data_IF_324534567246
#
_entry.id   IF_324534567246
#
_cell.length_a   1.000
_cell.length_b   1.000
_cell.length_c   1.000
_cell.angle_alpha   90.00
_cell.angle_beta   90.00
_cell.angle_gamma   90.00
#
_symmetry.space_group_name_H-M   'P 1'
#
loop_
_entity.id
_entity.type
_entity.pdbx_description
1 polymer ?
#
# COMPACT_ATOMS: atom_id res chain seq x y z
N UNK A 1 18.84 8.99 39.59
CA UNK A 1 18.83 9.49 37.89
C UNK A 1 19.01 9.63 37.24
N UNK A 2 19.83 9.19 36.48
CA UNK A 2 21.03 8.93 35.53
C UNK A 2 21.01 10.66 34.87
N UNK A 3 22.47 10.52 34.38
CA UNK A 3 21.81 12.23 33.65
C UNK A 3 21.37 12.13 32.33
N UNK A 4 21.42 10.94 31.50
CA UNK A 4 20.83 10.19 30.41
C UNK A 4 19.38 10.07 30.76
N UNK A 5 19.21 9.61 31.62
CA UNK A 5 17.34 9.34 32.27
C UNK A 5 16.32 10.15 31.89
N UNK A 6 17.18 11.33 32.93
CA UNK A 6 16.82 12.56 32.69
C UNK A 6 16.32 13.81 31.21
N UNK A 7 17.72 13.41 30.30
CA UNK A 7 18.10 13.98 28.69
C UNK A 7 16.96 13.40 28.37
N UNK A 8 16.43 12.00 28.31
CA UNK A 8 15.20 11.29 27.58
C UNK A 8 13.91 11.84 27.92
N UNK A 9 13.65 11.88 29.29
CA UNK A 9 12.35 12.29 29.74
C UNK A 9 12.03 14.07 29.11
N UNK A 10 13.66 14.91 29.26
CA UNK A 10 13.28 16.21 28.32
C UNK A 10 13.36 16.15 26.63
N UNK A 11 13.66 15.48 26.18
CA UNK A 11 13.51 15.32 24.62
C UNK A 11 12.30 14.46 23.87
N UNK A 12 11.67 13.95 24.82
CA UNK A 12 10.77 13.28 24.78
C UNK A 12 10.83 12.08 24.09
N UNK A 13 9.99 11.09 24.71
CA UNK A 13 10.09 9.36 23.79
C UNK A 13 9.83 9.63 22.42
N UNK A 14 8.96 9.79 21.76
CA UNK A 14 8.34 10.14 20.51
C UNK A 14 9.26 10.70 19.44
N UNK A 15 10.34 12.18 20.16
CA UNK A 15 11.48 12.29 19.27
C UNK A 15 12.21 11.19 19.02
N UNK A 16 13.20 10.20 19.56
CA UNK A 16 13.68 9.55 19.79
C UNK A 16 13.45 7.87 19.16
N UNK A 17 11.90 7.78 19.26
CA UNK A 17 11.34 6.99 17.89
C UNK A 17 11.11 6.93 17.18
N UNK A 18 10.62 8.07 16.72
CA UNK A 18 10.77 8.94 14.87
C UNK A 18 12.13 8.97 14.47
N UNK A 19 13.08 9.57 15.40
CA UNK A 19 14.84 9.72 14.79
C UNK A 19 15.31 8.17 14.65
N UNK A 20 14.81 6.75 15.11
CA UNK A 20 15.12 5.70 14.96
C UNK A 20 14.18 4.85 14.18
N UNK A 21 13.07 5.32 13.85
CA UNK A 21 12.28 4.95 12.66
C UNK A 21 12.75 5.36 11.37
N UNK A 22 13.19 6.45 11.14
CA UNK A 22 13.70 6.80 10.41
C UNK A 22 15.54 6.32 10.05
N UNK A 23 16.00 6.03 11.01
CA UNK A 23 17.21 5.51 10.28
C UNK A 23 17.13 4.20 10.18
N UNK A 24 16.39 3.67 10.62
CA UNK A 24 16.14 1.89 9.92
C UNK A 24 15.70 1.98 8.97
N UNK A 25 14.23 2.57 8.51
CA UNK A 25 13.87 2.57 7.48
C UNK A 25 14.71 3.14 6.42
N UNK A 26 15.53 4.56 6.65
CA UNK A 26 16.71 4.45 5.35
C UNK A 26 17.73 3.74 5.58
N UNK A 27 18.10 2.76 6.55
CA UNK A 27 19.24 1.56 6.27
C UNK A 27 18.19 0.80 5.27
N UNK A 28 17.08 0.44 5.49
CA UNK A 28 16.30 -0.38 4.97
C UNK A 28 15.69 -0.12 3.54
N UNK A 29 15.32 0.98 3.39
CA UNK A 29 15.48 1.63 1.76
C UNK A 29 16.52 1.21 0.58
N UNK A 30 17.32 2.00 1.40
CA UNK A 30 19.02 1.54 0.74
C UNK A 30 19.92 0.11 0.57
N UNK A 31 19.31 -0.50 1.85
CA UNK A 31 19.97 -2.10 1.39
C UNK A 31 18.91 -2.69 0.32
N UNK A 32 17.87 -2.01 0.24
CA UNK A 32 16.75 -3.08 -1.07
C UNK A 32 16.95 -2.51 -2.55
N UNK A 33 17.38 -3.63 -3.58
CA UNK A 33 17.81 -3.36 -4.40
C UNK A 33 15.98 -2.38 -5.00
N UNK A 34 16.35 -1.85 -6.02
CA UNK A 34 14.42 -1.02 -6.34
C UNK A 34 13.77 -2.68 -7.09
N UNK A 35 12.77 -2.70 -6.89
CA UNK A 35 11.75 -3.54 -7.39
C UNK A 35 11.54 -4.83 -6.71
N UNK A 36 12.35 -4.64 -5.49
CA UNK A 36 12.34 -6.67 -4.96
C UNK A 36 11.11 -6.38 -4.32
N UNK A 37 10.70 -5.61 -4.09
CA UNK A 37 8.75 -5.56 -2.99
C UNK A 37 8.11 -5.98 -3.51
N UNK A 38 6.98 -7.17 -3.41
CA UNK A 38 5.73 -7.57 -4.16
C UNK A 38 5.48 -6.53 -4.95
N UNK A 39 5.26 -6.64 -6.27
CA UNK A 39 4.06 -6.33 -7.10
C UNK A 39 4.56 -4.16 -6.60
N UNK A 40 6.21 -3.85 -6.53
CA UNK A 40 6.40 -2.69 -6.18
C UNK A 40 6.84 -1.85 -7.64
N UNK A 41 7.49 -2.44 -8.74
CA UNK A 41 7.03 -2.17 -9.95
C UNK A 41 5.94 -1.44 -10.89
N UNK A 42 4.73 -2.41 -10.01
CA UNK A 42 3.70 -2.04 -10.38
C UNK A 42 3.17 -0.80 -10.16
N UNK A 43 3.25 -0.52 -8.28
CA UNK A 43 2.61 0.74 -8.11
C UNK A 43 3.65 1.79 -8.21
N UNK A 44 4.96 1.66 -8.47
CA UNK A 44 5.80 2.52 -8.84
C UNK A 44 5.38 2.94 -10.38
N UNK A 45 4.76 2.09 -11.11
CA UNK A 45 4.42 2.86 -11.75
C UNK A 45 3.04 3.63 -12.17
N UNK A 46 2.07 3.15 -11.22
CA UNK A 46 1.24 3.67 -11.03
C UNK A 46 1.04 4.98 -10.55
N UNK A 47 2.45 5.12 -9.13
CA UNK A 47 2.60 6.13 -8.67
C UNK A 47 2.74 7.41 -9.79
N UNK A 48 3.93 6.95 -10.97
CA UNK A 48 4.18 7.73 -12.03
C UNK A 48 3.12 8.40 -12.99
N UNK A 49 2.28 7.30 -13.09
CA UNK A 49 1.21 7.84 -14.36
C UNK A 49 0.88 8.82 -13.34
N UNK A 50 -0.03 8.80 -12.22
CA UNK A 50 -0.25 10.00 -10.85
C UNK A 50 0.24 11.45 -11.23
N UNK A 51 1.56 10.59 -11.33
CA UNK A 51 2.27 11.99 -11.21
C UNK A 51 2.46 12.66 -12.55
N UNK A 52 1.41 12.43 -13.53
CA UNK A 52 1.22 12.80 -14.51
C UNK A 52 0.15 12.75 -15.01
N UNK A 53 -0.77 13.25 -14.15
CA UNK A 53 -2.35 13.75 -13.82
C UNK A 53 -3.07 12.44 -14.40
N UNK A 54 -2.63 10.81 -14.50
CA UNK A 54 -3.32 10.21 -15.54
C UNK A 54 -4.10 9.18 -14.32
N UNK A 55 -5.36 9.84 -13.78
CA UNK A 55 -5.58 8.79 -12.41
C UNK A 55 -6.53 7.86 -12.97
N UNK A 56 -7.26 7.68 -13.84
CA UNK A 56 -7.95 6.49 -14.56
C UNK A 56 -6.79 5.67 -15.38
N UNK A 57 -6.39 4.85 -14.70
CA UNK A 57 -5.51 3.75 -15.68
C UNK A 57 -5.82 3.76 -17.20
N UNK A 58 -5.16 3.87 -18.56
CA UNK A 58 -5.82 3.35 -19.64
C UNK A 58 -5.21 1.53 -19.24
N UNK A 59 -5.68 0.83 -20.81
CA UNK A 59 -5.94 -0.47 -20.59
C UNK A 59 -5.42 -0.89 -22.32
N UNK A 60 -4.97 -2.06 -22.31
CA UNK A 60 -5.16 -2.95 -23.77
C UNK A 60 -5.95 -3.92 -23.78
N UNK A 61 -5.59 -4.64 -25.02
CA UNK A 61 -5.83 -5.86 -24.55
C UNK A 61 -3.98 -7.08 -24.43
N UNK A 62 -4.56 -7.78 -23.83
CA UNK A 62 -3.24 -8.62 -23.67
C UNK A 62 -2.38 -9.27 -25.09
N UNK A 63 -3.09 -9.42 -26.29
CA UNK A 63 -2.27 -9.30 -26.97
C UNK A 63 -1.86 -8.58 -28.09
N UNK A 64 -2.72 -6.97 -27.75
CA UNK A 64 -1.96 -6.42 -28.40
C UNK A 64 -0.57 -5.16 -27.48
N UNK A 65 -0.74 -5.65 -25.99
CA UNK A 65 0.15 -5.89 -25.32
C UNK A 65 1.95 -6.63 -25.50
N UNK A 66 1.47 -8.20 -25.70
CA UNK A 66 2.25 -8.98 -26.32
C UNK A 66 2.93 -8.33 -27.51
N UNK A 67 1.94 -8.15 -28.51
CA UNK A 67 2.45 -7.35 -29.92
C UNK A 67 3.44 -6.67 -30.30
N UNK A 68 2.80 -5.35 -29.35
CA UNK A 68 3.62 -4.18 -29.25
C UNK A 68 5.08 -3.66 -29.09
N UNK A 69 5.70 -3.29 -30.00
CA UNK A 69 7.07 -2.58 -29.96
C UNK A 69 7.52 -2.06 -28.79
N UNK A 70 6.85 -1.40 -28.34
CA UNK A 70 7.48 -0.31 -26.83
C UNK A 70 7.13 -1.09 -25.43
N UNK A 71 6.57 -2.12 -25.57
CA UNK A 71 6.73 -3.31 -24.39
C UNK A 71 8.27 -3.44 -23.57
N UNK A 72 7.78 -3.44 -21.92
CA UNK A 72 9.24 -3.69 -21.28
C UNK A 72 9.14 -5.32 -21.62
N UNK A 73 9.82 -6.05 -22.15
CA UNK A 73 10.23 -7.86 -22.23
C UNK A 73 10.78 -8.15 -21.35
N UNK A 74 11.42 -7.19 -20.33
CA UNK A 74 11.75 -7.23 -19.24
C UNK A 74 11.13 -7.90 -17.87
N UNK A 75 9.91 -7.13 -17.88
CA UNK A 75 8.93 -7.46 -16.45
C UNK A 75 8.01 -8.48 -16.10
N UNK A 76 8.17 -9.12 -17.47
CA UNK A 76 7.17 -9.75 -17.47
C UNK A 76 7.69 -11.43 -18.44
N UNK A 77 7.86 -12.21 -18.26
CA UNK A 77 7.40 -13.35 -19.61
C UNK A 77 6.07 -14.02 -19.26
N UNK A 78 5.62 -13.23 -20.56
CA UNK A 78 4.01 -14.06 -20.84
C UNK A 78 5.21 -15.42 -20.86
N UNK A 79 3.82 -16.14 -20.75
CA UNK A 79 4.14 -17.48 -21.33
C UNK A 79 3.27 -17.24 -22.25
N UNK A 80 4.43 -17.50 -23.34
CA UNK A 80 3.42 -17.46 -24.71
C UNK A 80 2.51 -18.74 -25.72
N UNK A 81 2.61 -19.45 -24.20
CA UNK A 81 1.36 -20.88 -24.35
C UNK A 81 0.09 -20.46 -23.45
N UNK A 82 -0.18 -19.07 -23.27
CA UNK A 82 -0.99 -18.64 -22.78
C UNK A 82 -2.52 -18.72 -23.78
N UNK A 83 -3.37 -19.49 -23.43
CA UNK A 83 -4.55 -19.98 -24.37
C UNK A 83 -4.93 -18.87 -24.59
N UNK A 84 -5.27 -18.69 -26.47
CA UNK A 84 -5.63 -17.60 -27.38
C UNK A 84 -6.90 -17.03 -26.84
N UNK A 85 -7.56 -17.33 -26.48
CA UNK A 85 -9.14 -16.93 -26.12
C UNK A 85 -8.39 -15.70 -24.61
N UNK A 86 -7.35 -16.06 -24.05
CA UNK A 86 -7.09 -14.66 -22.79
C UNK A 86 -6.96 -13.71 -23.78
N UNK A 87 -6.33 -13.38 -25.11
CA UNK A 87 -5.89 -12.63 -25.60
C UNK A 87 -6.68 -11.45 -25.70
N UNK A 88 -7.69 -11.35 -25.81
CA UNK A 88 -8.69 -10.70 -25.78
C UNK A 88 -8.95 -9.98 -24.49
N UNK A 89 -9.03 -10.41 -22.98
CA UNK A 89 -8.70 -9.34 -22.08
C UNK A 89 -7.51 -8.36 -21.91
N UNK A 90 -8.49 -7.39 -20.88
CA UNK A 90 -8.03 -5.82 -21.02
C UNK A 90 -7.13 -5.84 -19.62
N UNK A 91 -6.17 -4.99 -19.53
CA UNK A 91 -5.41 -4.80 -18.73
C UNK A 91 -5.00 -4.02 -18.48
N UNK A 92 -4.80 -3.66 -17.22
CA UNK A 92 -4.53 -2.10 -16.84
C UNK A 92 -2.77 -1.78 -17.30
N UNK A 93 -2.75 -0.60 -17.90
CA UNK A 93 -1.33 -0.73 -18.08
C UNK A 93 -0.62 0.68 -17.79
N UNK A 94 0.61 0.86 -17.83
CA UNK A 94 1.34 2.11 -17.71
C UNK A 94 2.67 2.28 -18.38
N UNK A 95 2.34 3.83 -19.06
CA UNK A 95 3.61 4.13 -19.84
C UNK A 95 5.04 4.99 -18.90
N UNK A 96 6.26 4.62 -18.13
CA UNK A 96 6.91 4.55 -17.29
C UNK A 96 8.38 4.95 -18.27
N UNK A 97 9.09 6.41 -18.07
CA UNK A 97 10.44 6.62 -18.67
C UNK A 97 11.69 5.45 -18.68
N UNK A 98 12.21 4.96 -19.81
CA UNK A 98 13.18 3.64 -19.76
C UNK A 98 13.92 3.81 -18.83
N UNK A 99 14.94 5.15 -18.27
CA UNK A 99 15.62 5.26 -17.02
C UNK A 99 14.89 4.58 -16.13
N UNK A 100 13.83 4.52 -15.92
CA UNK A 100 13.73 3.70 -14.88
C UNK A 100 13.85 2.28 -14.41
N UNK A 101 13.73 1.59 -15.47
CA UNK A 101 13.78 0.14 -16.11
C UNK A 101 15.12 -0.21 -16.44
N UNK A 102 16.00 -0.17 -15.09
CA UNK A 102 17.46 -1.13 -15.10
C UNK A 102 16.80 -3.07 -14.93
N UNK A 103 17.77 -3.05 -16.17
CA UNK A 103 17.62 -5.00 -16.14
C UNK A 103 18.15 -5.67 -15.24
N UNK A 104 18.77 -5.10 -14.28
CA UNK A 104 19.49 -5.32 -12.70
C UNK A 104 18.56 -5.53 -12.09
N UNK A 105 17.91 -5.11 -12.01
CA UNK A 105 16.65 -4.53 -10.88
C UNK A 105 15.32 -5.53 -11.28
N UNK A 106 15.25 -6.18 -12.50
CA UNK A 106 13.92 -6.59 -13.12
C UNK A 106 14.28 -7.78 -13.09
N UNK A 107 13.64 -9.35 -12.71
CA UNK A 107 13.79 -10.57 -12.17
C UNK A 107 13.61 -10.89 -13.78
N UNK A 108 14.70 -11.10 -14.55
CA UNK A 108 14.55 -12.42 -15.44
C UNK A 108 12.88 -13.20 -15.40
N UNK A 109 12.02 -12.86 -15.99
CA UNK A 109 10.84 -13.56 -15.84
C UNK A 109 10.49 -15.06 -15.86
N UNK A 110 11.31 -15.58 -16.86
CA UNK A 110 11.90 -16.82 -17.35
C UNK A 110 12.63 -17.42 -15.97
N UNK A 111 13.80 -17.50 -15.68
CA UNK A 111 14.18 -17.49 -14.39
C UNK A 111 13.70 -17.36 -12.93
N UNK A 112 13.19 -17.89 -12.55
CA UNK A 112 12.48 -17.54 -11.05
C UNK A 112 13.66 -18.08 -9.92
N UNK A 113 14.30 -17.78 -10.29
CA UNK A 113 15.54 -17.66 -9.38
C UNK A 113 16.56 -15.93 -9.76
N UNK A 114 16.53 -15.27 -8.35
CA UNK A 114 16.91 -14.24 -8.40
C UNK A 114 18.59 -13.84 -8.52
N UNK A 115 19.22 -14.58 -9.81
CA UNK A 115 20.27 -15.27 -9.78
C UNK A 115 21.33 -13.60 -10.41
N UNK A 116 21.17 -12.39 -10.32
CA UNK A 116 22.20 -11.34 -9.77
C UNK A 116 22.09 -10.96 -8.10
N UNK A 117 22.91 -11.17 -7.39
CA UNK A 117 23.74 -11.16 -6.53
C UNK A 117 23.79 -9.63 -6.66
N UNK A 118 22.79 -8.57 -6.12
CA UNK A 118 22.84 -7.13 -5.79
C UNK A 118 24.36 -7.00 -5.44
N UNK A 119 24.86 -5.73 -6.10
CA UNK A 119 25.94 -4.72 -5.84
C UNK A 119 25.43 -4.14 -5.39
N UNK A 120 26.02 -3.25 -4.86
CA UNK A 120 25.73 -1.50 -4.28
C UNK A 120 26.50 -0.91 -5.69
N UNK A 121 27.23 -1.23 -6.92
CA UNK A 121 27.45 -0.57 -7.51
C UNK A 121 26.32 -0.48 -9.05
N UNK A 122 25.35 -1.10 -8.68
CA UNK A 122 24.65 -1.39 -9.95
C UNK A 122 23.66 0.07 -9.06
N UNK A 123 23.21 0.23 -7.48
CA UNK A 123 22.57 1.26 -6.92
C UNK A 123 23.42 2.40 -7.08
N UNK A 124 24.42 2.99 -7.22
CA UNK A 124 25.50 3.97 -7.86
C UNK A 124 24.94 4.41 -9.19
N UNK A 125 25.03 3.29 -9.97
CA UNK A 125 25.10 2.99 -11.26
C UNK A 125 23.85 4.12 -11.78
N UNK A 126 22.41 3.24 -11.18
CA UNK A 126 21.15 3.68 -11.23
C UNK A 126 20.73 5.15 -10.87
N UNK A 127 21.07 5.26 -9.48
CA UNK A 127 21.14 6.97 -8.94
C UNK A 127 22.28 8.31 -9.92
N UNK A 128 22.93 7.41 -10.51
CA UNK A 128 23.56 8.28 -11.80
C UNK A 128 23.30 8.11 -13.43
N UNK A 129 22.22 7.32 -13.07
CA UNK A 129 21.01 7.37 -14.52
C UNK A 129 20.07 8.57 -14.62
N UNK A 130 20.54 9.20 -15.44
CA UNK A 130 19.83 10.90 -16.25
C UNK A 130 18.52 10.58 -16.83
N UNK A 131 17.47 11.01 -15.97
CA UNK A 131 15.80 10.82 -16.37
C UNK A 131 15.64 11.13 -17.50
N UNK A 132 14.87 10.12 -18.82
CA UNK A 132 14.71 10.08 -20.22
C UNK A 132 13.51 9.99 -20.32
N UNK A 133 12.47 11.02 -20.10
CA UNK A 133 11.22 11.33 -20.18
C UNK A 133 10.80 10.59 -21.53
N UNK A 134 11.59 10.97 -22.69
CA UNK A 134 11.29 10.75 -23.98
C UNK A 134 11.26 9.26 -24.36
N UNK A 135 11.66 8.53 -24.12
CA UNK A 135 12.01 6.75 -23.90
C UNK A 135 11.08 6.24 -23.07
N UNK A 136 10.14 6.02 -23.46
CA UNK A 136 9.09 5.31 -22.83
C UNK A 136 8.88 3.98 -23.27
N UNK A 137 8.41 3.35 -21.78
CA UNK A 137 8.34 1.83 -22.25
C UNK A 137 7.11 1.41 -21.57
N UNK A 138 6.27 0.57 -21.85
CA UNK A 138 5.03 -0.22 -21.46
C UNK A 138 5.08 -0.99 -20.43
N UNK A 139 4.60 -0.82 -19.51
CA UNK A 139 4.31 -1.71 -17.64
C UNK A 139 2.82 -1.94 -17.52
N UNK A 140 3.30 -3.57 -17.33
CA UNK A 140 1.85 -3.84 -16.77
C UNK A 140 1.53 -3.69 -15.49
N UNK A 141 -0.18 -2.87 -15.35
CA UNK A 141 0.11 -2.78 -13.63
C UNK A 141 -1.50 -3.63 -13.42
N UNK A 142 -1.15 -4.72 -13.47
CA UNK A 142 -2.71 -5.84 -12.85
C UNK A 142 -2.58 -5.73 -10.97
N UNK A 143 -3.85 -5.17 -10.93
CA UNK A 143 -5.07 -5.00 -9.55
C UNK A 143 -4.24 -3.12 -9.07
N UNK A 144 -3.28 -2.92 -9.74
CA UNK A 144 -2.48 -1.57 -9.12
C UNK A 144 -3.56 -0.67 -9.80
N UNK A 145 -3.83 -0.74 -10.85
CA UNK A 145 -4.32 0.20 -11.78
C UNK A 145 -5.59 0.56 -11.27
N UNK A 146 -6.09 0.05 -10.57
CA UNK A 146 -7.30 0.68 -9.77
C UNK A 146 -7.47 0.79 -8.26
N UNK A 147 -6.11 1.13 -8.00
CA UNK A 147 -5.37 2.02 -6.70
C UNK A 147 -6.02 3.42 -6.92
N UNK A 148 -6.72 4.43 -6.04
CA UNK A 148 -7.22 5.79 -6.16
C UNK A 148 -5.33 6.85 -5.95
N UNK A 149 -6.05 7.95 -6.57
CA UNK A 149 -4.49 9.06 -6.69
C UNK A 149 -4.04 9.38 -4.99
N UNK A 150 -5.31 8.76 -4.09
CA UNK A 150 -4.75 9.47 -2.37
C UNK A 150 -3.64 8.38 -1.74
N UNK A 151 -4.09 7.27 -2.32
CA UNK A 151 -2.83 6.25 -1.96
C UNK A 151 -1.50 6.25 -1.96
N UNK A 152 -1.20 7.10 -3.05
CA UNK A 152 0.05 7.60 -3.44
C UNK A 152 0.33 8.97 -3.30
N UNK A 153 -0.17 9.82 -3.02
CA UNK A 153 0.04 11.38 -3.12
C UNK A 153 1.32 11.87 -2.39
N UNK A 154 1.94 11.27 -1.09
CA UNK A 154 3.30 11.67 -0.84
C UNK A 154 4.29 11.51 -2.09
N UNK A 155 4.28 10.11 -2.48
CA UNK A 155 5.35 9.92 -3.73
C UNK A 155 5.03 10.32 -4.63
N UNK A 156 3.99 11.00 -5.71
CA UNK A 156 3.47 11.62 -6.65
C UNK A 156 3.87 12.94 -6.79
N UNK A 157 4.08 13.73 -5.35
CA UNK A 157 4.51 14.69 -5.09
C UNK A 157 5.95 14.74 -5.54
N UNK A 158 6.47 13.92 -4.90
CA UNK A 158 8.14 13.92 -5.33
C UNK A 158 8.33 13.47 -6.78
N UNK A 159 7.80 12.94 -7.58
CA UNK A 159 7.49 12.29 -8.96
C UNK A 159 7.89 13.46 -9.25
N UNK A 160 6.73 14.18 -9.61
CA UNK A 160 6.48 15.62 -9.81
C UNK A 160 8.25 16.64 -10.16
N UNK A 161 8.02 16.61 -8.26
CA UNK A 161 9.16 17.81 -7.94
C UNK A 161 10.80 17.13 -8.76
N UNK A 162 10.72 15.68 -8.67
CA UNK A 162 12.00 15.27 -9.52
C UNK A 162 11.78 15.15 -10.82
N UNK A 163 10.82 15.05 -11.49
CA UNK A 163 10.65 15.06 -12.69
C UNK A 163 10.71 17.08 -13.15
N UNK A 164 10.31 18.03 -12.84
CA UNK A 164 10.59 19.48 -12.93
C UNK A 164 12.11 19.50 -12.56
N UNK A 165 12.69 19.00 -11.41
CA UNK A 165 14.50 19.49 -11.31
C UNK A 165 15.44 18.82 -12.25
N UNK A 166 14.50 18.44 -13.09
CA UNK A 166 15.38 17.01 -13.86
C UNK A 166 16.54 16.09 -13.12
N UNK A 167 15.97 15.27 -12.16
CA UNK A 167 17.04 14.74 -11.31
C UNK A 167 17.02 13.28 -12.01
N UNK A 168 18.02 12.77 -11.62
CA UNK A 168 18.44 11.24 -11.79
C UNK A 168 17.50 10.34 -11.65
N UNK A 169 17.00 9.68 -12.59
CA UNK A 169 15.91 8.53 -12.36
C UNK A 169 16.04 7.61 -10.68
N UNK A 170 17.31 7.22 -10.87
CA UNK A 170 17.47 6.45 -9.38
C UNK A 170 17.21 7.32 -8.04
N UNK A 171 17.24 8.94 -8.55
CA UNK A 171 17.24 9.97 -6.87
C UNK A 171 15.80 10.01 -7.10
N UNK A 172 15.11 10.26 -8.23
CA UNK A 172 13.66 9.78 -7.45
C UNK A 172 12.94 8.89 -7.29
N UNK A 173 13.26 7.68 -7.89
CA UNK A 173 12.80 6.34 -7.19
C UNK A 173 12.89 6.09 -5.75
N UNK A 174 14.33 6.41 -5.15
CA UNK A 174 14.37 6.62 -3.82
C UNK A 174 14.19 7.86 -2.72
N UNK A 175 13.83 8.77 -3.69
CA UNK A 175 13.33 9.91 -3.06
C UNK A 175 11.68 9.89 -2.29
N UNK A 176 10.82 8.71 -3.86
CA UNK A 176 9.64 8.38 -3.94
C UNK A 176 9.81 7.27 -2.15
N UNK A 177 10.42 6.34 -2.15
CA UNK A 177 10.30 5.86 -1.30
C UNK A 177 10.80 6.17 0.49
N UNK A 178 11.67 7.17 0.48
CA UNK A 178 11.64 8.64 1.19
C UNK A 178 10.77 8.84 2.01
N UNK A 179 9.78 9.55 0.89
CA UNK A 179 8.56 10.15 1.04
C UNK A 179 7.80 9.60 1.56
N UNK A 180 6.96 7.92 1.15
CA UNK A 180 6.30 7.29 2.43
C UNK A 180 7.20 7.12 3.42
N UNK A 181 8.42 6.98 3.78
CA UNK A 181 8.97 7.02 4.88
C UNK A 181 8.61 7.93 6.09
N UNK A 182 8.92 9.17 5.52
CA UNK A 182 8.38 10.21 6.01
C UNK A 182 7.16 10.46 6.30
N UNK A 183 6.24 10.70 5.40
CA UNK A 183 4.46 10.53 6.14
C UNK A 183 4.22 9.36 6.83
N UNK A 184 4.67 8.27 7.24
CA UNK A 184 4.95 6.87 8.50
C UNK A 184 5.30 7.95 9.42
N UNK A 185 6.25 8.18 9.68
CA UNK A 185 7.04 8.35 10.67
C UNK A 185 6.31 10.07 11.45
N UNK A 186 5.33 11.14 10.45
CA UNK A 186 4.34 11.89 10.35
C UNK A 186 2.93 11.36 11.79
N UNK A 187 2.39 10.27 10.96
CA UNK A 187 1.88 9.38 10.58
C UNK A 187 1.89 8.62 12.90
N UNK A 188 2.85 8.13 12.76
CA UNK A 188 3.72 7.38 13.85
C UNK A 188 3.94 8.50 15.22
N UNK A 189 4.77 9.65 14.64
CA UNK A 189 4.39 10.75 15.61
C UNK A 189 3.35 11.46 16.29
N UNK A 190 2.47 11.62 15.33
CA UNK A 190 1.09 11.93 15.75
C UNK A 190 0.27 11.24 16.61
N UNK A 191 0.39 9.88 16.12
CA UNK A 191 -0.62 8.72 16.97
C UNK A 191 0.01 8.55 17.86
N UNK A 192 1.47 8.60 18.63
CA UNK A 192 1.88 8.78 20.09
C UNK A 192 1.39 9.67 20.73
N UNK A 193 1.50 11.61 20.03
CA UNK A 193 1.17 12.33 20.45
C UNK A 193 -0.30 12.60 21.17
N UNK A 194 -1.44 11.88 19.66
CA UNK A 194 -2.99 11.60 20.15
C UNK A 194 -3.52 10.53 21.81
N UNK A 195 -2.41 9.72 21.75
CA UNK A 195 -1.96 8.63 22.38
C UNK A 195 -1.13 8.22 23.70
N UNK A 196 -0.57 9.05 24.31
CA UNK A 196 0.71 8.86 24.99
C UNK A 196 0.60 7.77 25.97
N UNK A 197 -0.59 7.12 26.47
CA UNK A 197 -0.07 5.92 27.25
C UNK A 197 0.24 4.72 26.16
N UNK A 198 -0.37 4.75 25.15
CA UNK A 198 -0.44 3.86 24.00
C UNK A 198 1.31 3.73 23.65
N UNK A 199 1.72 4.98 23.93
CA UNK A 199 3.40 4.55 23.52
C UNK A 199 4.46 3.76 22.62
N UNK A 200 4.37 3.02 24.01
CA UNK A 200 5.06 1.55 23.79
C UNK A 200 4.40 0.47 22.48
N UNK A 201 2.87 0.79 22.47
CA UNK A 201 2.30 -0.15 21.46
C UNK A 201 2.47 -0.07 20.32
N UNK A 202 2.22 1.71 19.80
CA UNK A 202 2.40 2.28 18.73
C UNK A 202 3.93 1.91 18.16
N UNK A 203 4.51 2.11 19.33
CA UNK A 203 6.54 1.85 18.77
C UNK A 203 6.58 0.69 18.66
N UNK A 204 6.13 -0.66 19.22
CA UNK A 204 6.35 -1.64 18.73
C UNK A 204 5.77 -2.00 17.32
N UNK A 205 4.39 -1.90 17.24
CA UNK A 205 3.54 -2.16 15.94
C UNK A 205 4.43 -1.15 14.50
N UNK A 206 5.39 -0.25 15.18
CA UNK A 206 5.85 0.37 13.92
C UNK A 206 7.28 0.42 13.34
N UNK A 207 7.81 -0.30 14.48
CA UNK A 207 8.91 -1.34 14.79
C UNK A 207 9.03 -2.55 13.97
N UNK A 208 7.87 -3.18 13.68
CA UNK A 208 8.04 -4.30 12.92
C UNK A 208 8.31 -4.64 11.72
N UNK A 209 9.53 -5.32 11.78
CA UNK A 209 10.05 -5.11 10.13
C UNK A 209 8.99 -4.95 9.50
N UNK A 210 7.81 -5.93 9.17
CA UNK A 210 6.88 -5.54 8.04
C UNK A 210 6.63 -3.95 7.67
N UNK A 211 6.37 -3.67 8.92
CA UNK A 211 6.13 -1.84 9.08
C UNK A 211 6.73 -1.09 8.20
N UNK A 212 8.37 -1.29 8.62
CA UNK A 212 9.44 -0.94 7.91
C UNK A 212 9.57 -0.78 6.63
N UNK A 213 9.78 -2.16 6.34
CA UNK A 213 9.55 -1.95 4.53
C UNK A 213 8.58 -1.93 4.08
N UNK A 214 7.35 -1.77 4.28
CA UNK A 214 6.23 -1.05 3.61
C UNK A 214 6.43 0.16 3.72
N UNK A 215 6.76 0.98 4.91
CA UNK A 215 6.78 2.57 5.22
C UNK A 215 7.50 2.66 3.67
N UNK A 216 9.34 2.31 3.77
CA UNK A 216 10.31 2.84 3.22
C UNK A 216 10.02 1.72 1.39
N UNK A 217 8.88 1.54 0.77
CA UNK A 217 8.51 1.47 -0.25
C UNK A 217 8.21 2.42 -1.05
N UNK A 218 7.74 2.23 -2.53
CA UNK A 218 7.25 2.85 -3.55
C UNK A 218 5.60 2.14 -3.41
N UNK A 219 5.06 1.69 -2.60
CA UNK A 219 4.06 1.19 -2.55
C UNK A 219 2.94 1.65 -2.26
N UNK A 220 1.60 1.74 -2.46
CA UNK A 220 0.13 1.67 -1.53
C UNK A 220 0.10 1.86 -0.18
N UNK A 221 0.89 0.69 -0.17
CA UNK A 221 1.31 0.20 1.73
C UNK A 221 2.07 1.08 2.39
N UNK A 222 2.62 1.76 1.39
CA UNK A 222 3.75 3.23 2.49
C UNK A 222 2.81 4.25 2.42
N UNK A 223 1.46 4.40 2.26
CA UNK A 223 0.72 5.49 2.98
C UNK A 223 -0.61 4.92 3.96
N UNK A 224 -0.94 3.29 3.49
CA UNK A 224 -2.12 2.91 3.88
C UNK A 224 -1.69 2.55 5.65
N UNK A 225 -0.81 1.93 6.16
CA UNK A 225 -0.16 1.94 7.05
C UNK A 225 -0.22 3.05 8.18
N UNK A 226 0.59 3.98 7.90
CA UNK A 226 0.49 4.98 8.21
C UNK A 226 -0.85 6.35 8.85
N UNK A 227 -1.58 5.45 7.65
CA UNK A 227 -3.06 6.55 7.57
C UNK A 227 -4.09 5.69 8.90
N UNK A 228 -3.82 4.24 8.46
CA UNK A 228 -5.29 3.65 9.73
C UNK A 228 -3.95 3.62 10.82
N UNK A 229 -2.80 3.61 11.03
CA UNK A 229 -2.27 3.66 12.26
C UNK A 229 -3.02 4.86 13.14
N UNK A 230 -2.52 6.08 12.30
CA UNK A 230 -2.73 7.58 12.69
C UNK A 230 -4.65 7.69 12.56
N UNK A 231 -5.11 6.80 12.10
CA UNK A 231 -6.66 6.71 12.06
C UNK A 231 -7.51 6.17 13.34
N UNK A 232 -6.73 5.12 13.33
CA UNK A 232 -6.89 4.07 14.77
C UNK A 232 -7.01 4.94 15.88
N UNK A 233 -5.62 5.58 15.95
CA UNK A 233 -5.04 6.57 17.03
C UNK A 233 -6.17 7.58 17.77
N UNK A 234 -6.78 8.49 16.41
CA UNK A 234 -7.32 10.01 16.28
C UNK A 234 -8.56 9.44 16.86
N UNK A 235 -9.54 8.49 16.14
CA UNK A 235 -10.65 7.50 16.78
C UNK A 235 -10.71 7.24 18.11
N UNK A 236 -9.64 6.51 18.74
CA UNK A 236 -9.96 6.22 19.95
C UNK A 236 -9.37 7.35 20.96
N UNK A 237 -8.49 8.90 20.37
CA UNK A 237 -8.33 9.80 21.23
C UNK A 237 -9.62 9.90 21.36
N UNK A 238 -10.11 10.43 20.59
CA UNK A 238 -11.83 11.16 20.57
C UNK A 238 -12.27 10.62 21.51
N UNK A 239 -12.74 9.55 21.82
CA UNK A 239 -13.33 8.95 23.39
C UNK A 239 -12.90 9.52 24.88
N UNK A 240 -11.77 10.59 24.38
CA UNK A 240 -11.22 11.04 26.10
C UNK A 240 -12.46 11.92 26.33
N UNK A 241 -12.54 12.94 25.59
CA UNK A 241 -13.79 14.24 25.40
C UNK A 241 -15.44 13.56 25.72
N UNK A 242 -15.78 14.06 26.56
CA UNK A 242 -17.09 14.23 26.60
C UNK A 242 -18.08 15.23 25.76
N UNK A 243 -17.02 16.04 25.23
CA UNK A 243 -17.79 17.64 24.34
C UNK A 243 -18.14 16.84 22.95
N UNK A 244 -18.96 18.13 22.69
CA UNK A 244 -20.09 17.90 21.74
C UNK A 244 -19.06 18.10 20.69
N UNK A 245 -19.49 17.24 19.29
CA UNK A 245 -17.97 17.65 18.19
C UNK A 245 -18.40 19.01 17.70
N UNK A 246 -17.47 19.79 17.25
CA UNK A 246 -17.36 20.50 16.68
C UNK A 246 -17.38 20.11 15.19
N UNK A 247 -17.65 21.24 14.81
CA UNK A 247 -17.76 20.81 13.31
C UNK A 247 -16.52 21.08 12.26
N UNK A 248 -15.43 21.18 12.60
CA UNK A 248 -14.35 20.55 12.03
C UNK A 248 -14.03 18.72 12.95
N UNK A 249 -13.98 18.62 13.97
CA UNK A 249 -14.53 17.09 13.40
C UNK A 249 -14.79 16.12 13.04
N UNK A 250 -16.34 16.91 13.03
CA UNK A 250 -17.48 16.14 12.33
C UNK A 250 -16.94 16.08 10.85
N UNK A 251 -16.68 17.18 10.12
CA UNK A 251 -15.97 17.38 8.53
C UNK A 251 -14.85 16.24 8.53
N UNK A 252 -13.93 16.61 9.21
CA UNK A 252 -12.67 15.44 9.25
C UNK A 252 -13.10 14.20 9.55
N UNK A 253 -14.18 13.33 10.41
CA UNK A 253 -14.61 12.20 10.18
C UNK A 253 -14.98 11.85 8.82
N UNK A 254 -15.48 12.48 8.24
CA UNK A 254 -16.07 12.65 6.90
C UNK A 254 -14.97 12.27 5.89
N UNK A 255 -14.41 13.05 5.99
CA UNK A 255 -12.74 12.95 5.08
C UNK A 255 -12.15 11.65 5.62
N UNK A 256 -12.22 11.47 6.98
CA UNK A 256 -10.95 10.67 7.37
C UNK A 256 -12.06 8.95 6.72
N UNK A 257 -13.73 8.88 6.64
CA UNK A 257 -14.12 7.71 6.17
C UNK A 257 -13.78 7.49 4.52
N UNK A 258 -14.23 8.84 3.70
CA UNK A 258 -13.53 8.94 2.12
C UNK A 258 -12.19 8.22 1.63
N UNK A 259 -11.36 8.91 2.42
CA UNK A 259 -9.95 9.21 2.53
C UNK A 259 -9.47 7.31 2.89
N UNK A 260 -10.39 6.23 3.88
CA UNK A 260 -9.66 5.47 4.40
C UNK A 260 -10.17 4.14 3.37
N UNK A 261 -11.24 4.40 2.36
CA UNK A 261 -11.82 3.66 1.55
C UNK A 261 -11.15 3.68 0.35
N UNK A 262 -10.12 5.17 0.07
CA UNK A 262 -9.36 5.51 -0.98
C UNK A 262 -8.18 4.65 -0.74
N UNK A 263 -7.20 4.76 0.54
CA UNK A 263 -6.19 3.84 1.03
C UNK A 263 -6.66 2.45 0.56
N UNK A 264 -7.33 2.04 1.05
CA UNK A 264 -7.97 0.31 0.84
C UNK A 264 -9.57 0.11 1.36
N UNK A 265 -10.35 -0.42 0.85
CA UNK A 265 -12.08 0.02 1.29
C UNK A 265 -11.63 -1.26 2.27
N UNK A 266 -11.57 -2.28 2.25
CA UNK A 266 -11.13 -3.10 3.58
C UNK A 266 -10.52 -2.38 4.97
N UNK A 267 -10.26 -1.93 5.04
CA UNK A 267 -9.88 -1.24 6.21
C UNK A 267 -10.73 0.05 6.51
N UNK A 268 -12.11 -0.07 5.67
CA UNK A 268 -13.84 0.53 6.56
C UNK A 268 -13.81 0.32 8.19
N UNK A 269 -13.28 -0.93 7.92
CA UNK A 269 -13.55 -1.72 9.59
C UNK A 269 -13.18 -0.97 10.74
N UNK A 270 -12.04 -0.15 10.20
CA UNK A 270 -11.96 1.05 11.44
C UNK A 270 -12.43 2.11 11.91
N UNK A 271 -13.57 2.57 10.83
CA UNK A 271 -14.97 3.03 11.17
C UNK A 271 -15.39 2.89 12.58
N UNK A 272 -15.63 1.29 12.98
CA UNK A 272 -16.20 0.81 13.82
C UNK A 272 -15.61 1.31 15.14
N UNK A 273 -14.22 1.31 14.99
CA UNK A 273 -14.27 2.58 16.03
C UNK A 273 -14.91 3.60 17.09
N UNK A 274 -15.88 4.30 15.61
CA UNK A 274 -16.49 5.57 16.21
C UNK A 274 -17.60 4.85 17.21
N UNK A 275 -18.41 3.69 17.41
CA UNK A 275 -19.23 3.42 18.39
C UNK A 275 -18.66 2.87 19.53
N UNK A 276 -17.49 2.99 19.95
CA UNK A 276 -16.22 3.26 21.43
C UNK A 276 -16.91 4.73 21.56
N UNK A 277 -16.96 5.97 21.15
CA UNK A 277 -17.22 7.20 21.11
C UNK A 277 -17.95 7.44 21.71
N UNK A 278 -17.76 8.11 23.14
CA UNK A 278 -19.33 8.76 24.20
C UNK A 278 -20.02 9.24 23.26
N UNK A 279 -21.43 9.46 23.52
CA UNK A 279 -22.71 9.09 22.39
C UNK A 279 -23.15 10.71 22.49
N UNK A 280 -22.48 11.19 23.90
CA UNK A 280 -22.22 12.54 24.35
C UNK A 280 -22.19 13.97 23.32
N UNK A 281 -21.11 13.23 23.03
CA UNK A 281 -20.05 13.82 21.65
C UNK A 281 -21.26 13.77 20.88
N UNK A 282 -21.96 13.51 20.66
CA UNK A 282 -23.17 14.09 19.19
C UNK A 282 -24.12 14.16 19.64
N UNK A 283 -24.45 14.27 20.77
CA UNK A 283 -26.04 14.62 21.77
C UNK A 283 -26.71 13.46 22.11
N UNK A 284 -27.67 14.20 22.67
CA UNK A 284 -28.67 13.51 23.64
C UNK A 284 -29.23 11.78 23.06
N UNK A 285 -29.23 12.11 21.51
CA UNK A 285 -30.11 11.49 21.19
C UNK A 285 -28.98 9.97 20.62
N UNK A 286 -29.43 8.79 21.05
CA UNK A 286 -28.95 7.69 20.55
C UNK A 286 -29.46 7.19 18.71
N UNK A 287 -30.30 7.36 18.51
CA UNK A 287 -30.38 7.13 16.78
C UNK A 287 -29.40 8.21 16.24
N UNK A 288 -29.31 9.20 16.52
CA UNK A 288 -28.28 10.49 15.85
C UNK A 288 -27.30 9.80 15.54
N UNK A 289 -26.71 9.15 17.31
CA UNK A 289 -25.40 8.58 17.20
C UNK A 289 -25.40 7.56 16.38
N UNK A 290 -25.67 6.62 16.30
CA UNK A 290 -26.24 5.19 15.31
C UNK A 290 -26.37 5.78 13.53
N UNK A 291 -27.10 6.82 13.29
CA UNK A 291 -27.36 6.79 12.09
C UNK A 291 -26.38 7.98 11.77
N UNK A 292 -25.24 8.61 12.69
CA UNK A 292 -24.18 8.90 12.05
C UNK A 292 -23.11 8.64 11.79
N UNK A 293 -23.13 7.17 12.85
CA UNK A 293 -21.84 5.63 12.69
C UNK A 293 -21.90 5.21 11.45
N UNK A 294 -23.52 5.03 10.74
CA UNK A 294 -23.91 4.03 9.59
C UNK A 294 -23.39 5.13 8.42
N UNK A 295 -23.84 6.34 8.75
CA UNK A 295 -23.13 7.18 7.58
C UNK A 295 -22.24 7.39 7.40
N UNK A 296 -21.10 7.36 8.04
CA UNK A 296 -19.69 7.38 8.03
C UNK A 296 -19.14 5.81 7.22
N UNK A 297 -20.23 4.67 7.38
CA UNK A 297 -19.74 3.23 6.54
C UNK A 297 -20.27 3.46 5.71
N UNK A 298 -21.43 4.28 5.26
CA UNK A 298 -22.24 4.36 4.01
C UNK A 298 -20.76 5.05 2.89
N UNK A 299 -20.90 6.29 3.42
CA UNK A 299 -19.76 7.15 2.89
C UNK A 299 -18.23 6.52 2.23
N UNK A 300 -17.71 5.78 3.32
CA UNK A 300 -16.37 4.70 2.77
C UNK A 300 -17.00 3.89 2.26
N UNK A 301 -18.39 2.88 2.35
CA UNK A 301 -18.66 2.00 0.81
C UNK A 301 -19.11 2.73 -0.35
N UNK A 302 -19.80 3.89 -0.44
CA UNK A 302 -20.15 4.59 -1.46
C UNK A 302 -18.99 5.09 -1.88
N UNK A 303 -18.08 5.65 -1.37
CA UNK A 303 -16.59 6.06 -1.94
C UNK A 303 -15.64 4.99 -2.52
N UNK A 304 -15.56 3.73 -2.39
CA UNK A 304 -15.16 2.61 -2.88
C UNK A 304 -15.73 1.95 -3.59
N UNK A 305 -16.96 1.67 -4.05
CA UNK A 305 -18.09 1.50 -4.95
C UNK A 305 -18.27 2.44 -6.29
N UNK A 306 -18.07 3.77 -6.14
CA UNK A 306 -17.58 4.92 -7.19
C UNK A 306 -16.45 4.42 -7.53
N UNK A 307 -14.98 4.48 -6.72
CA UNK A 307 -13.93 4.44 -7.69
C UNK A 307 -14.24 3.36 -7.97
N UNK A 308 -14.18 2.21 -7.52
CA UNK A 308 -14.44 0.95 -8.43
C UNK A 308 -15.20 0.93 -9.92
N UNK A 309 -16.27 1.21 -9.91
CA UNK A 309 -16.91 1.82 -10.88
C UNK A 309 -16.71 2.38 -12.04
N UNK A 310 -15.70 3.87 -11.26
CA UNK A 310 -15.35 4.88 -12.27
C UNK A 310 -13.90 3.58 -12.96
N UNK A 311 -13.44 2.90 -12.41
CA UNK A 311 -12.09 2.15 -12.47
C UNK A 311 -12.36 1.03 -13.42
N UNK A 312 -12.83 0.29 -13.22
CA UNK A 312 -13.52 -0.51 -13.95
C UNK A 312 -14.27 -0.49 -15.24
N UNK A 313 -15.43 0.11 -15.37
CA UNK A 313 -16.30 0.56 -16.66
C UNK A 313 -15.22 1.80 -17.56
N UNK A 314 -14.52 2.69 -16.88
CA UNK A 314 -13.02 3.19 -17.93
C UNK A 314 -12.27 2.03 -18.47
N UNK A 315 -12.44 0.67 -18.19
CA UNK A 315 -11.28 -0.20 -18.13
C UNK A 315 -11.68 -1.32 -18.96
N UNK A 316 -12.72 -1.71 -19.00
CA UNK A 316 -13.37 -3.56 -19.31
C UNK A 316 -12.64 -4.44 -18.88
N UNK A 317 -11.86 -4.49 -17.74
CA UNK A 317 -10.67 -5.15 -17.14
C UNK A 317 -11.47 -6.11 -16.43
N UNK A 318 -11.76 -7.52 -16.91
CA UNK A 318 -11.95 -8.54 -16.13
C UNK A 318 -10.77 -9.02 -15.44
N UNK A 319 -10.92 -8.76 -14.28
CA UNK A 319 -9.42 -9.48 -12.92
C UNK A 319 -8.67 -10.25 -13.66
N UNK A 320 -7.73 -9.76 -13.78
CA UNK A 320 -6.58 -11.10 -14.77
C UNK A 320 -6.46 -12.42 -13.57
N UNK A 321 -6.45 -12.25 -12.63
CA UNK A 321 -6.58 -12.75 -11.59
C UNK A 321 -6.91 -14.26 -11.68
N UNK A 322 -8.03 -14.19 -12.26
CA UNK A 322 -8.61 -15.49 -12.29
C UNK A 322 -8.39 -16.70 -13.38
N UNK A 323 -7.09 -16.11 -14.18
CA UNK A 323 -6.89 -17.01 -15.66
C UNK A 323 -5.64 -17.42 -15.20
N UNK A 324 -4.40 -16.60 -14.68
CA UNK A 324 -2.97 -17.19 -14.76
C UNK A 324 -2.44 -18.46 -13.61
N UNK A 325 -3.69 -18.94 -12.39
CA UNK A 325 -3.31 -19.92 -11.97
C UNK A 325 -3.72 -21.43 -12.54
N UNK A 326 -3.40 -21.42 -13.64
CA UNK A 326 -3.38 -22.36 -14.30
C UNK A 326 -4.43 -23.34 -14.05
N UNK A 327 -5.64 -23.67 -13.27
CA UNK A 327 -6.72 -24.63 -13.57
C UNK A 327 -7.84 -24.06 -13.40
N UNK A 328 -8.12 -23.16 -12.70
CA UNK A 328 -9.75 -22.46 -12.41
C UNK A 328 -9.25 -20.80 -12.48
N UNK A 329 -10.53 -21.17 -13.51
CA UNK A 329 -10.71 -19.77 -14.29
C UNK A 329 -11.72 -19.33 -13.30
N UNK A 330 -11.35 -18.38 -12.22
CA UNK A 330 -12.80 -18.15 -10.50
C UNK A 330 -13.70 -17.31 -11.79
N UNK A 331 -14.73 -18.58 -11.90
CA UNK A 331 -16.11 -17.35 -12.77
C UNK A 331 -16.72 -16.57 -11.30
N UNK A 332 -16.46 -15.48 -11.31
CA UNK A 332 -17.12 -14.52 -10.40
C UNK A 332 -18.50 -14.27 -9.91
N UNK A 333 -19.59 -14.42 -11.43
CA UNK A 333 -21.32 -14.60 -11.29
C UNK A 333 -21.16 -15.94 -10.51
N UNK A 334 -20.66 -17.25 -10.90
CA UNK A 334 -20.59 -18.14 -10.44
C UNK A 334 -20.38 -18.00 -8.64
N UNK A 335 -19.48 -17.60 -8.29
CA UNK A 335 -18.73 -17.52 -7.11
C UNK A 335 -19.59 -16.29 -6.44
N UNK A 336 -20.38 -15.70 -7.12
CA UNK A 336 -21.42 -14.55 -5.94
C UNK A 336 -22.52 -15.70 -5.91
N UNK A 337 -22.87 -15.88 -6.56
CA UNK A 337 -24.27 -17.13 -6.76
C UNK A 337 -23.92 -18.08 -5.40
N UNK A 338 -22.57 -18.89 -5.67
CA UNK A 338 -22.00 -19.82 -4.53
C UNK A 338 -22.13 -19.77 -3.44
N UNK A 339 -21.63 -18.31 -2.84
CA UNK A 339 -21.96 -17.70 -1.93
C UNK A 339 -22.84 -17.18 -1.32
N UNK A 340 -23.78 -16.54 -2.25
CA UNK A 340 -25.33 -16.74 -2.26
C UNK A 340 -25.90 -17.78 -1.37
N UNK A 341 -25.80 -18.63 -2.26
CA UNK A 341 -26.52 -19.85 -1.86
C UNK A 341 -26.18 -21.19 -0.48
N UNK A 342 -24.91 -20.89 -0.36
CA UNK A 342 -24.15 -21.17 1.05
C UNK A 342 -23.32 -20.42 1.60
N UNK A 343 -23.92 -19.57 2.42
CA UNK A 343 -23.10 -18.35 3.31
C UNK A 343 -22.27 -19.28 4.24
N UNK A 344 -22.76 -20.22 4.78
CA UNK A 344 -22.31 -21.47 5.86
C UNK A 344 -21.23 -22.04 5.26
N UNK A 345 -20.88 -22.24 3.62
CA UNK A 345 -19.51 -23.00 3.11
C UNK A 345 -18.68 -21.57 3.27
N UNK A 346 -19.02 -20.08 2.81
CA UNK A 346 -18.10 -19.40 2.79
C UNK A 346 -17.19 -19.33 4.15
N UNK A 347 -18.17 -19.17 4.91
CA UNK A 347 -17.51 -19.14 6.55
C UNK A 347 -16.67 -20.07 7.07
N UNK A 348 -17.13 -21.27 6.52
CA UNK A 348 -16.50 -22.44 6.78
C UNK A 348 -15.21 -22.25 6.04
N UNK A 349 -14.71 -21.54 4.87
CA UNK A 349 -13.70 -21.52 3.67
C UNK A 349 -12.69 -20.67 4.68
N UNK A 350 -13.91 -19.23 5.28
CA UNK A 350 -12.56 -18.60 5.83
C UNK A 350 -12.08 -18.76 6.99
N UNK A 351 -12.99 -19.87 7.93
CA UNK A 351 -12.31 -20.08 9.23
C UNK A 351 -10.92 -20.87 8.79
N UNK A 352 -11.03 -22.15 8.04
CA UNK A 352 -10.56 -23.01 7.58
C UNK A 352 -8.59 -22.08 6.68
N UNK A 353 -9.73 -21.26 6.30
CA UNK A 353 -8.26 -20.69 5.35
C UNK A 353 -7.14 -19.70 6.44
N UNK A 354 -8.26 -18.91 7.85
CA UNK A 354 -7.17 -18.44 9.02
C UNK A 354 -6.55 -19.95 9.51
N UNK A 355 -7.51 -21.18 9.67
CA UNK A 355 -6.54 -21.74 10.56
C UNK A 355 -5.29 -22.84 10.33
N UNK A 356 -5.11 -22.64 8.46
CA UNK A 356 -4.37 -23.10 8.01
C UNK A 356 -3.07 -22.26 7.58
N UNK A 357 -3.14 -21.01 6.97
CA UNK A 357 -1.90 -19.69 7.40
C UNK A 357 -2.21 -19.13 8.34
N UNK A 358 -2.48 -19.53 9.02
CA UNK A 358 -1.84 -18.62 10.91
C UNK A 358 -0.59 -18.47 11.00
N UNK A 359 0.04 -19.35 10.78
CA UNK A 359 1.74 -19.25 11.04
C UNK A 359 2.31 -18.29 10.11
N UNK A 360 1.38 -18.29 8.93
CA UNK A 360 1.52 -17.45 7.38
C UNK A 360 1.28 -16.20 8.14
N UNK A 361 0.35 -15.64 8.65
CA UNK A 361 -0.14 -14.42 8.41
C UNK A 361 0.93 -14.24 9.52
N UNK A 362 1.25 -14.99 10.94
CA UNK A 362 1.91 -14.17 12.08
C UNK A 362 3.16 -13.59 12.08
N UNK A 363 4.03 -14.77 11.06
CA UNK A 363 5.48 -14.43 10.51
C UNK A 363 5.68 -13.07 9.68
N UNK A 364 4.09 -12.85 8.44
CA UNK A 364 3.69 -11.82 7.88
C UNK A 364 3.56 -10.47 8.18
N UNK A 365 3.36 -10.55 9.60
CA UNK A 365 2.78 -9.52 10.20
C UNK A 365 3.36 -9.17 11.24
N UNK A 366 4.51 -10.32 11.70
CA UNK A 366 6.42 -9.37 12.44
C UNK A 366 7.27 -8.78 11.35
N UNK A 367 6.67 -9.31 10.09
CA UNK A 367 8.00 -9.64 8.75
C UNK A 367 9.22 -9.80 8.83
N UNK A 368 9.18 -10.76 7.17
CA UNK A 368 10.54 -11.04 7.21
C UNK A 368 11.94 -10.14 6.26
N UNK A 369 12.96 -10.80 6.36
CA UNK A 369 13.82 -9.93 6.12
C UNK A 369 13.78 -9.66 4.33
N UNK A 370 13.26 -10.62 3.84
CA UNK A 370 12.93 -10.25 2.23
C UNK A 370 11.31 -10.36 1.59
N UNK A 371 11.27 -9.65 0.75
CA UNK A 371 9.91 -9.23 0.86
C UNK A 371 9.17 -10.44 -0.15
N UNK A 372 9.89 -11.27 -0.44
CA UNK A 372 9.16 -12.48 -1.22
C UNK A 372 9.22 -13.50 0.32
N UNK A 373 9.18 -13.58 1.56
CA UNK A 373 9.21 -14.48 2.76
C UNK A 373 10.28 -15.09 2.71
N UNK A 374 11.55 -15.13 2.05
CA UNK A 374 12.40 -16.21 1.64
C UNK A 374 13.69 -15.97 2.85
N UNK A 375 13.78 -14.92 3.24
CA UNK A 375 14.40 -14.37 4.49
C UNK A 375 13.77 -14.40 5.98
N UNK A 376 13.57 -15.09 6.71
CA UNK A 376 12.60 -15.23 8.18
C UNK A 376 13.99 -14.72 9.26
N UNK A 377 13.64 -14.03 10.19
CA UNK A 377 13.89 -13.58 11.20
C UNK A 377 14.44 -14.90 11.87
N UNK A 378 15.79 -14.99 12.88
CA UNK A 378 15.43 -15.44 13.72
C UNK A 378 14.50 -16.10 14.65
N UNK A 379 13.85 -17.46 14.95
CA UNK A 379 13.18 -18.34 15.16
C UNK A 379 12.46 -17.08 16.85
N UNK A 380 13.38 -16.84 17.64
CA UNK A 380 13.02 -15.61 18.64
C UNK A 380 11.98 -15.06 18.62
N UNK A 381 12.29 -14.14 17.22
CA UNK A 381 11.28 -12.71 16.93
C UNK A 381 9.68 -13.23 16.51
N UNK A 382 9.20 -14.96 16.02
CA UNK A 382 8.55 -14.93 16.03
C UNK A 382 7.42 -15.68 17.20
N UNK A 383 8.43 -16.18 18.64
CA UNK A 383 7.59 -16.55 19.40
C UNK A 383 6.76 -15.40 20.29
N UNK A 384 5.57 -15.08 20.04
CA UNK A 384 4.45 -14.36 20.37
C UNK A 384 3.39 -15.60 21.13
#
# INVERSE_FOLDING_TARGET
MNSLEQRIKNFGAEKIFVALFLFVGVMILFTRPPYQLMDEINHFARTWQISEGIFLSPTTTIGDFIRGEHRSKKIFSFDDTAPPDTWRDNIYIAEVPASFLQEVFIADAKEKHYVHAFKFDDVKNFLATPLNVQERELVMIPQTGVYPPPTYLPQAVVAIIGRELNLNAGIIFYAMGLSGLLFNAACVFAAMKLLPDAKPLIFLLAMMPMFLVEAASTSADAVTYGACLFATAWLLSLRRSTEKFSRAEIFALIILAAVIAACKSVYGTILLLYFFIPRERVGDSAKKFWAFGIFLLAVNLSTALIWTELSVTAADVQFYTSRYHGDLTADIAAQKVFVAEHPEAFFAAMINSLAHFKTWYAVSFIGTWSPQCDVTLPPIFYLL
#
